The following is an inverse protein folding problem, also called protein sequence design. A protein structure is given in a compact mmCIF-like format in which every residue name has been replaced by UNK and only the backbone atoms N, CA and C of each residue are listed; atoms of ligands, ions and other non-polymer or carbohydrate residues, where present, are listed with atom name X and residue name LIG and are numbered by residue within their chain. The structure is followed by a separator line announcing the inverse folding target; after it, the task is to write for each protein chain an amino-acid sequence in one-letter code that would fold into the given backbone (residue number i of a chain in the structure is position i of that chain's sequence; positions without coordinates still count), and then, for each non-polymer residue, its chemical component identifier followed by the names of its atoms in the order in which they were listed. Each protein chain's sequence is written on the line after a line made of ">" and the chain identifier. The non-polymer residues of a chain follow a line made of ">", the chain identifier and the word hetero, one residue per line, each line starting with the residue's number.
data_IF_005706870801
#
_entry.id   IF_005706870801
#
_cell.length_a   1.000
_cell.length_b   1.000
_cell.length_c   1.000
_cell.angle_alpha   90.00
_cell.angle_beta   90.00
_cell.angle_gamma   90.00
#
_symmetry.space_group_name_H-M   'P 1'
#
loop_
_entity.id
_entity.type
_entity.pdbx_description
1 polymer ?
#
# COMPACT_ATOMS: atom_id res chain seq x y z
N UNK A 1 -47.39 5.80 0.88
CA UNK A 1 -46.70 4.69 1.61
C UNK A 1 -46.23 3.64 0.69
N UNK A 2 -46.87 2.87 -0.38
CA UNK A 2 -46.56 2.31 -0.94
C UNK A 2 -45.44 2.35 -1.93
N UNK A 3 -45.57 3.65 -3.01
CA UNK A 3 -44.88 4.22 -4.02
C UNK A 3 -43.02 4.89 -3.30
N UNK A 4 -43.44 5.65 -1.78
CA UNK A 4 -41.85 6.18 -0.88
C UNK A 4 -41.47 4.72 -0.97
N UNK A 5 -41.83 3.69 -0.53
CA UNK A 5 -41.14 2.15 -0.01
C UNK A 5 -40.64 1.75 -0.87
N UNK A 6 -41.05 1.78 -2.56
CA UNK A 6 -40.41 1.78 -3.64
C UNK A 6 -39.22 2.35 -3.93
N UNK A 7 -39.87 3.70 -3.70
CA UNK A 7 -38.06 4.29 -4.32
C UNK A 7 -37.14 4.18 -3.67
N UNK A 8 -37.50 4.19 -2.37
CA UNK A 8 -36.21 3.77 -1.01
C UNK A 8 -35.62 2.80 -1.43
N UNK A 9 -36.40 1.75 -1.95
CA UNK A 9 -35.71 0.55 -2.11
C UNK A 9 -35.15 0.21 -3.34
N UNK A 10 -35.37 0.50 -4.44
CA UNK A 10 -35.25 1.03 -5.37
C UNK A 10 -33.59 1.61 -5.35
N UNK A 11 -33.50 2.85 -4.62
CA UNK A 11 -32.17 3.45 -4.40
C UNK A 11 -31.44 2.16 -3.81
N UNK A 12 -31.82 2.05 -2.78
CA UNK A 12 -30.91 0.88 -1.73
C UNK A 12 -30.25 0.12 -2.85
N UNK A 13 -31.03 -0.59 -3.57
CA UNK A 13 -30.47 -1.68 -4.57
C UNK A 13 -29.36 -0.97 -5.54
N UNK A 14 -29.71 0.10 -6.33
CA UNK A 14 -28.98 0.96 -6.65
C UNK A 14 -27.35 1.62 -6.06
N UNK A 15 -27.55 1.40 -4.94
CA UNK A 15 -26.19 1.62 -4.38
C UNK A 15 -25.28 0.40 -4.19
N UNK A 16 -26.04 -0.53 -3.61
CA UNK A 16 -25.57 -2.00 -3.67
C UNK A 16 -24.92 -2.29 -5.07
N UNK A 17 -25.72 -2.39 -5.87
CA UNK A 17 -25.29 -2.41 -7.57
C UNK A 17 -24.00 -1.32 -7.73
N UNK A 18 -24.22 -0.38 -7.33
CA UNK A 18 -22.87 0.41 -7.77
C UNK A 18 -21.70 -0.12 -6.71
N UNK A 19 -21.62 -0.41 -5.36
CA UNK A 19 -20.99 -1.17 -4.77
C UNK A 19 -20.26 -2.18 -5.38
N UNK A 20 -20.80 -3.56 -5.78
CA UNK A 20 -20.25 -4.83 -6.40
C UNK A 20 -20.37 -3.91 -7.92
N UNK A 21 -20.36 -3.29 -8.97
CA UNK A 21 -19.72 -3.38 -10.26
C UNK A 21 -19.13 -1.85 -11.02
N UNK A 22 -19.44 -1.32 -9.78
CA UNK A 22 -18.36 -0.05 -10.24
C UNK A 22 -17.54 0.70 -9.76
N UNK A 23 -18.19 0.98 -8.08
CA UNK A 23 -17.10 1.53 -6.94
C UNK A 23 -15.75 0.41 -6.97
N UNK A 24 -16.27 -0.88 -6.85
CA UNK A 24 -14.90 -1.97 -6.83
C UNK A 24 -14.04 -2.35 -8.03
N UNK A 25 -14.64 -1.58 -9.15
CA UNK A 25 -13.60 -2.14 -10.68
C UNK A 25 -13.12 -1.04 -11.07
N UNK A 26 -13.28 0.32 -10.55
CA UNK A 26 -12.56 1.55 -10.77
C UNK A 26 -11.60 2.12 -9.98
N UNK A 27 -10.45 2.36 -10.03
CA UNK A 27 -9.15 2.92 -9.05
C UNK A 27 -9.04 4.43 -9.25
N UNK A 28 -8.66 5.03 -8.10
CA UNK A 28 -7.91 6.15 -7.60
C UNK A 28 -6.86 6.71 -7.63
N UNK A 29 -5.90 7.26 -8.26
CA UNK A 29 -5.15 7.83 -7.73
C UNK A 29 -4.76 9.10 -6.73
N UNK A 30 -4.07 8.72 -5.60
CA UNK A 30 -4.47 9.87 -4.63
C UNK A 30 -3.01 10.28 -4.35
N UNK A 31 -2.43 11.57 -4.89
CA UNK A 31 -1.79 12.12 -4.52
C UNK A 31 -1.62 13.05 -3.44
N UNK A 32 -0.33 12.81 -2.94
CA UNK A 32 -0.28 14.33 -1.52
C UNK A 32 1.25 14.34 -1.35
N UNK A 33 1.65 14.94 -0.68
CA UNK A 33 2.98 16.16 -0.50
C UNK A 33 3.44 15.81 1.05
N UNK A 34 3.91 15.25 1.24
CA UNK A 34 4.85 15.13 2.77
C UNK A 34 6.09 16.30 3.10
N UNK A 35 5.68 16.93 3.60
CA UNK A 35 6.13 17.98 4.22
C UNK A 35 7.38 17.30 5.68
N UNK A 36 8.87 17.63 5.27
CA UNK A 36 9.43 16.84 5.88
C UNK A 36 10.48 18.60 6.66
N UNK A 37 10.92 18.94 7.49
CA UNK A 37 11.76 19.88 7.96
C UNK A 37 13.29 19.75 7.50
N UNK A 38 13.71 18.70 7.95
CA UNK A 38 15.04 17.98 8.17
C UNK A 38 15.26 17.11 6.84
N UNK A 39 14.71 17.03 5.45
CA UNK A 39 15.15 16.37 4.37
C UNK A 39 15.90 17.19 3.85
N UNK A 40 17.46 16.47 3.24
CA UNK A 40 18.30 17.14 1.90
C UNK A 40 17.54 17.66 1.40
N UNK A 41 18.05 18.37 -0.07
CA UNK A 41 17.53 19.30 -0.63
C UNK A 41 17.28 17.97 -2.17
N UNK A 42 18.10 17.45 -2.16
CA UNK A 42 17.97 16.65 -3.49
C UNK A 42 16.83 15.45 -3.21
N UNK A 43 16.27 15.36 -1.95
CA UNK A 43 14.92 14.43 -2.26
C UNK A 43 13.71 15.91 -2.08
N UNK A 44 14.02 16.95 -2.15
CA UNK A 44 12.98 17.77 -2.05
C UNK A 44 12.08 16.87 -3.58
N UNK A 45 10.98 16.80 -3.72
CA UNK A 45 10.62 16.43 -5.21
C UNK A 45 10.29 15.07 -5.27
N UNK A 46 11.32 13.98 -4.34
CA UNK A 46 11.38 12.58 -4.42
C UNK A 46 10.00 12.19 -4.11
N UNK A 47 9.44 11.29 -5.23
CA UNK A 47 7.68 10.33 -5.39
C UNK A 47 7.86 8.91 -4.83
N UNK A 48 7.50 8.59 -4.08
CA UNK A 48 7.28 7.35 -4.00
C UNK A 48 5.77 6.86 -3.74
N UNK A 49 5.84 5.62 -4.70
CA UNK A 49 4.54 5.03 -5.16
C UNK A 49 4.02 3.85 -4.18
N UNK A 50 2.91 3.77 -3.59
CA UNK A 50 2.45 3.21 -2.48
C UNK A 50 1.32 2.01 -3.31
N UNK A 51 1.93 0.68 -2.93
CA UNK A 51 0.89 -0.08 -3.68
C UNK A 51 0.47 -1.16 -2.69
N UNK A 52 -0.90 -2.08 -1.99
CA UNK A 52 -1.71 -2.15 -1.26
C UNK A 52 -2.20 -3.48 -1.94
N UNK A 53 -2.47 -4.42 -0.80
CA UNK A 53 -3.54 -5.25 -1.38
C UNK A 53 -4.32 -5.16 -2.87
N UNK A 54 -3.89 -6.34 -3.48
CA UNK A 54 -4.10 -6.45 -4.83
C UNK A 54 -4.87 -7.43 -4.42
N UNK A 55 -5.10 -8.29 -3.64
CA UNK A 55 -5.61 -9.50 -3.49
C UNK A 55 -5.92 -9.96 -4.62
N UNK A 56 -5.14 -10.54 -5.15
CA UNK A 56 -5.35 -10.83 -6.84
C UNK A 56 -6.71 -12.59 -7.08
N UNK A 57 -7.42 -12.52 -7.40
CA UNK A 57 -8.64 -13.58 -6.97
C UNK A 57 -8.39 -14.58 -8.22
N UNK A 58 -8.43 -14.22 -9.86
CA UNK A 58 -8.43 -14.62 -10.64
C UNK A 58 -8.37 -13.79 -12.03
N UNK A 59 -8.16 -14.40 -13.08
CA UNK A 59 -7.30 -13.82 -14.13
C UNK A 59 -8.43 -11.90 -14.68
N UNK A 60 -9.40 -12.36 -14.25
CA UNK A 60 -9.83 -11.23 -14.64
C UNK A 60 -9.70 -9.49 -13.67
N UNK A 61 -8.88 -10.20 -12.61
CA UNK A 61 -8.17 -9.00 -11.52
C UNK A 61 -6.53 -8.79 -12.55
N UNK A 62 -6.63 -9.02 -12.98
CA UNK A 62 -4.96 -9.02 -14.42
C UNK A 62 -5.22 -8.01 -15.03
N UNK A 63 -6.35 -7.35 -15.49
CA UNK A 63 -6.96 -6.54 -16.53
C UNK A 63 -6.57 -5.73 -16.09
N UNK A 64 -7.33 -5.11 -14.70
CA UNK A 64 -6.91 -4.21 -13.74
C UNK A 64 -5.36 -4.01 -13.22
N UNK A 65 -4.67 -4.95 -12.93
CA UNK A 65 -3.76 -4.35 -12.51
C UNK A 65 -2.97 -3.73 -13.77
N UNK A 66 -3.11 -4.66 -15.15
CA UNK A 66 -2.28 -4.05 -16.42
C UNK A 66 -2.64 -2.56 -16.32
N UNK A 67 -3.79 -2.09 -15.97
CA UNK A 67 -4.14 -0.62 -16.04
C UNK A 67 -3.43 0.57 -15.03
N UNK A 68 -3.40 -0.06 -14.27
CA UNK A 68 -2.68 0.52 -12.89
C UNK A 68 -1.34 0.10 -13.31
N UNK A 69 -0.52 -0.59 -13.64
CA UNK A 69 0.89 -0.62 -14.09
C UNK A 69 1.15 0.71 -15.28
N UNK A 70 0.07 0.30 -16.17
CA UNK A 70 0.37 1.71 -17.74
C UNK A 70 0.27 3.24 -16.61
N UNK A 71 -0.58 3.47 -15.58
CA UNK A 71 -0.81 4.56 -14.71
C UNK A 71 -0.17 4.61 -14.36
N UNK A 72 1.01 4.02 -13.88
CA UNK A 72 2.29 4.11 -12.46
C UNK A 72 3.37 4.69 -13.49
N UNK A 73 3.92 3.94 -14.53
CA UNK A 73 4.58 4.36 -16.17
C UNK A 73 4.52 5.79 -16.10
N UNK A 74 2.76 7.01 -16.37
CA UNK A 74 2.87 7.59 -16.66
C UNK A 74 3.29 9.00 -15.19
N UNK A 75 3.03 8.25 -13.75
CA UNK A 75 3.64 9.08 -12.56
C UNK A 75 5.12 9.36 -12.33
N UNK A 76 6.19 8.17 -13.05
CA UNK A 76 7.14 8.16 -12.88
C UNK A 76 7.56 8.26 -11.68
N UNK A 77 7.21 7.55 -10.64
CA UNK A 77 7.76 7.89 -9.15
C UNK A 77 9.52 7.17 -9.19
N UNK A 78 10.11 7.81 -7.95
CA UNK A 78 11.61 7.34 -8.21
C UNK A 78 11.60 5.83 -7.18
N UNK A 79 11.02 5.65 -6.45
CA UNK A 79 10.55 4.38 -5.53
C UNK A 79 9.35 3.79 -5.68
N UNK A 80 9.08 2.47 -5.89
CA UNK A 80 7.78 1.66 -5.57
C UNK A 80 7.80 1.04 -4.43
N UNK A 81 6.92 1.30 -3.37
CA UNK A 81 6.57 0.39 -2.19
C UNK A 81 5.47 -0.68 -2.23
N UNK A 82 5.31 -1.52 -2.16
CA UNK A 82 4.66 -2.85 -1.93
C UNK A 82 4.40 -2.97 -0.47
N UNK A 83 2.85 -2.78 -0.25
CA UNK A 83 2.80 -3.42 1.26
C UNK A 83 1.51 -4.79 1.42
N UNK A 84 2.03 -5.75 0.45
CA UNK A 84 1.94 -6.58 0.88
C UNK A 84 0.52 -7.13 0.17
N UNK A 85 -0.08 -8.65 0.48
CA UNK A 85 -1.53 -8.72 0.07
C UNK A 85 -1.54 -8.90 -1.07
N UNK A 86 -0.70 -9.73 -2.15
CA UNK A 86 -0.70 -9.53 -3.57
C UNK A 86 -1.69 -10.87 -4.69
N UNK A 87 -1.60 -11.56 -3.46
CA UNK A 87 -2.62 -12.98 -4.11
C UNK A 87 -3.80 -13.20 -2.82
N UNK A 88 -4.72 -13.39 -3.49
CA UNK A 88 -5.95 -13.55 -2.47
C UNK A 88 -5.87 -15.23 -2.05
N UNK A 89 -5.53 -15.67 -0.58
CA UNK A 89 -5.16 -16.92 -0.49
C UNK A 89 -6.21 -18.52 -1.83
N UNK A 90 -7.17 -17.72 -1.82
CA UNK A 90 -7.87 -18.85 -2.05
C UNK A 90 -8.10 -18.22 -3.78
N UNK A 91 -6.98 -18.36 -4.46
CA UNK A 91 -7.34 -17.46 -5.99
C UNK A 91 -7.26 -18.68 -7.00
N UNK A 92 -7.59 -18.54 -8.35
CA UNK A 92 -7.81 -19.31 -9.22
C UNK A 92 -7.30 -19.22 -10.68
N UNK A 93 -5.75 -19.08 -10.38
CA UNK A 93 -4.82 -18.56 -11.13
C UNK A 93 -4.01 -19.33 -11.92
N UNK A 94 -3.89 -19.43 -12.71
CA UNK A 94 -3.01 -20.63 -13.95
C UNK A 94 -1.97 -20.55 -14.02
N UNK A 95 -0.82 -21.17 -13.88
CA UNK A 95 0.99 -20.76 -14.07
C UNK A 95 1.40 -19.89 -15.13
N UNK A 96 0.28 -19.94 -16.50
CA UNK A 96 0.36 -18.67 -17.02
C UNK A 96 0.02 -17.61 -16.60
N UNK A 97 -1.57 -17.28 -16.06
CA UNK A 97 -1.62 -16.07 -15.22
C UNK A 97 -0.46 -15.55 -14.47
N UNK A 98 -0.41 -16.59 -13.56
CA UNK A 98 1.08 -15.96 -12.57
C UNK A 98 2.18 -15.34 -13.47
N UNK A 99 2.36 -15.67 -14.88
CA UNK A 99 3.97 -15.68 -15.56
C UNK A 99 3.40 -14.20 -16.21
N UNK A 100 1.87 -13.67 -16.42
CA UNK A 100 1.45 -12.78 -16.87
C UNK A 100 1.65 -11.73 -16.10
N UNK A 101 1.19 -12.03 -14.48
CA UNK A 101 1.16 -11.20 -13.19
C UNK A 101 2.52 -10.94 -13.45
N UNK A 102 3.65 -11.38 -13.23
CA UNK A 102 4.87 -11.13 -13.13
C UNK A 102 5.53 -10.19 -14.21
N UNK A 103 4.90 -10.12 -15.35
CA UNK A 103 5.01 -9.41 -16.65
C UNK A 103 4.34 -7.86 -16.17
N UNK A 104 3.28 -8.19 -15.82
CA UNK A 104 3.05 -6.81 -15.59
C UNK A 104 3.40 -5.99 -14.41
N UNK A 105 4.25 -6.53 -13.19
CA UNK A 105 4.39 -6.37 -12.60
C UNK A 105 5.89 -5.44 -12.30
N UNK A 106 6.68 -6.37 -13.60
CA UNK A 106 7.78 -6.14 -14.44
C UNK A 106 7.77 -4.79 -14.55
N UNK A 107 6.61 -5.34 -15.53
CA UNK A 107 6.02 -3.55 -15.91
C UNK A 107 5.76 -2.05 -15.52
N UNK A 108 6.13 -2.55 -14.37
CA UNK A 108 5.78 -1.00 -13.21
C UNK A 108 7.24 -0.90 -12.77
N UNK A 109 7.17 0.58 -13.86
CA UNK A 109 8.59 1.41 -13.69
C UNK A 109 9.13 2.76 -12.91
N UNK A 110 10.14 2.33 -12.51
CA UNK A 110 10.60 3.59 -11.34
C UNK A 110 11.80 4.26 -11.67
N UNK A 111 12.24 5.23 -11.44
CA UNK A 111 13.80 5.60 -11.72
C UNK A 111 14.88 4.49 -10.51
N UNK A 112 14.45 4.22 -9.43
CA UNK A 112 15.60 3.40 -8.73
C UNK A 112 15.28 2.00 -8.50
N UNK A 113 14.32 1.85 -7.12
CA UNK A 113 13.99 0.35 -6.34
C UNK A 113 12.51 0.10 -6.56
N UNK A 114 12.03 -1.23 -6.46
CA UNK A 114 10.91 -1.77 -6.11
C UNK A 114 11.26 -2.69 -4.55
N UNK A 115 10.56 -1.95 -3.55
CA UNK A 115 10.70 -2.56 -2.54
C UNK A 115 9.26 -3.50 -2.03
N UNK A 116 9.19 -4.48 -1.37
CA UNK A 116 7.79 -4.80 -0.77
C UNK A 116 8.16 -5.56 0.37
N UNK A 117 6.66 -5.81 0.93
CA UNK A 117 6.61 -6.84 2.42
C UNK A 117 5.78 -7.54 1.87
N UNK A 118 5.83 -8.71 3.01
CA UNK A 118 4.82 -9.54 3.00
C UNK A 118 3.33 -9.16 4.09
N UNK A 119 2.53 -9.84 3.17
CA UNK A 119 1.33 -9.94 3.73
C UNK A 119 0.78 -10.93 4.34
N UNK A 120 -0.84 -10.88 5.19
CA UNK A 120 -1.06 -12.14 5.26
C UNK A 120 -2.05 -12.97 4.96
N UNK A 121 -2.18 -12.65 3.21
CA UNK A 121 -2.23 -13.79 2.69
C UNK A 121 -1.69 -14.09 1.34
N UNK A 122 -0.11 -13.80 1.96
CA UNK A 122 0.92 -14.33 0.79
C UNK A 122 1.23 -15.46 1.66
N UNK A 123 1.18 -16.52 0.83
CA UNK A 123 2.35 -17.35 0.64
C UNK A 123 3.79 -17.17 0.35
N UNK A 124 4.69 -17.45 1.11
CA UNK A 124 5.80 -16.27 1.66
C UNK A 124 6.76 -17.11 0.15
N UNK A 125 6.93 -18.41 -0.35
CA UNK A 125 7.27 -18.79 -1.20
C UNK A 125 7.01 -18.86 -2.59
N UNK A 126 5.61 -18.97 -3.01
CA UNK A 126 5.14 -18.08 -4.22
C UNK A 126 5.26 -16.51 -4.34
N UNK A 127 5.21 -15.77 -3.21
CA UNK A 127 4.95 -14.70 -3.11
C UNK A 127 6.67 -13.76 -3.38
N UNK A 128 7.42 -14.66 -2.82
CA UNK A 128 8.71 -14.42 -3.14
C UNK A 128 9.38 -14.44 -4.55
N UNK A 129 8.99 -15.63 -4.87
CA UNK A 129 9.07 -16.03 -6.62
C UNK A 129 8.53 -15.16 -7.32
N UNK A 130 7.08 -14.76 -6.96
CA UNK A 130 6.46 -13.85 -8.37
C UNK A 130 7.24 -12.34 -8.00
N UNK A 131 7.70 -11.82 -6.77
CA UNK A 131 8.15 -10.39 -6.97
C UNK A 131 9.36 -10.49 -6.77
N UNK A 132 10.24 -11.33 -6.51
CA UNK A 132 11.97 -11.49 -6.89
C UNK A 132 11.67 -11.33 -8.42
N UNK A 133 10.95 -12.65 -9.35
CA UNK A 133 10.88 -12.25 -10.80
C UNK A 133 10.29 -10.69 -11.35
N UNK A 134 9.82 -9.98 -10.57
CA UNK A 134 9.33 -8.84 -10.94
C UNK A 134 9.93 -7.63 -10.26
N UNK A 135 11.23 -7.62 -10.17
CA UNK A 135 12.05 -6.93 -10.05
C UNK A 135 11.94 -6.10 -8.45
N UNK A 136 11.38 -6.66 -7.73
CA UNK A 136 11.04 -6.15 -6.24
C UNK A 136 11.97 -6.67 -5.21
N UNK A 137 12.28 -5.75 -4.19
CA UNK A 137 13.51 -6.58 -3.28
C UNK A 137 12.40 -6.04 -1.88
N UNK A 138 12.48 -7.65 -1.47
CA UNK A 138 11.21 -8.20 -0.80
C UNK A 138 12.51 -7.94 0.35
N UNK A 139 12.10 -7.30 2.26
CA UNK A 139 12.51 -6.74 2.89
C UNK A 139 11.69 -7.48 4.26
N UNK A 140 12.24 -7.97 4.52
CA UNK A 140 11.81 -9.00 5.73
C UNK A 140 12.45 -8.75 6.84
N UNK A 141 12.27 -7.82 7.90
CA UNK A 141 12.82 -7.31 8.67
C UNK A 141 14.33 -6.91 8.04
N UNK A 142 14.48 -6.23 7.29
CA UNK A 142 15.35 -5.86 6.43
C UNK A 142 15.66 -4.02 6.64
N UNK A 143 16.95 -3.95 6.50
CA UNK A 143 16.53 -2.07 5.79
C UNK A 143 17.64 -2.21 4.81
N UNK A 144 17.51 -1.26 3.67
CA UNK A 144 17.91 -0.97 2.67
C UNK A 144 18.20 1.01 2.27
N UNK A 145 19.36 1.18 2.18
CA UNK A 145 19.63 2.50 1.60
C UNK A 145 19.64 2.60 0.38
N UNK A 146 18.76 4.11 0.00
CA UNK A 146 18.67 4.45 -1.43
C UNK A 146 19.47 6.08 -1.22
N UNK A 147 20.39 5.88 -1.84
CA UNK A 147 21.38 6.46 -2.40
C UNK A 147 20.99 7.93 -3.48
N UNK A 148 20.88 9.11 -3.29
CA UNK A 148 20.26 10.00 -4.40
C UNK A 148 20.76 11.58 -4.37
N UNK A 149 21.86 11.33 -5.59
CA UNK A 149 22.35 12.58 -5.89
C UNK A 149 23.70 12.63 -4.81
N UNK A 150 24.11 12.56 -4.55
CA UNK A 150 25.59 11.93 -3.94
C UNK A 150 25.52 12.51 -2.35
N UNK A 151 23.93 12.37 -1.37
CA UNK A 151 24.02 13.11 -0.48
C UNK A 151 23.78 11.77 0.42
N UNK A 152 23.34 12.11 1.55
CA UNK A 152 23.18 11.30 3.01
C UNK A 152 21.41 10.47 2.24
N UNK A 153 21.41 9.60 2.87
CA UNK A 153 20.79 8.43 2.14
C UNK A 153 19.56 8.53 3.05
N UNK A 154 18.83 8.06 2.37
CA UNK A 154 16.72 7.38 3.00
C UNK A 154 17.39 6.37 3.51
N UNK A 155 16.75 5.51 4.42
CA UNK A 155 16.98 4.18 5.05
C UNK A 155 15.31 3.81 4.79
N UNK A 156 15.13 2.64 4.16
CA UNK A 156 13.98 1.88 4.35
C UNK A 156 14.18 0.75 4.92
N UNK A 157 12.98 0.46 5.41
CA UNK A 157 12.95 -0.58 6.54
C UNK A 157 11.48 -1.05 6.22
N UNK A 158 12.06 -2.81 5.48
CA UNK A 158 10.73 -3.67 5.98
C UNK A 158 10.53 -4.38 7.02
N UNK A 159 8.79 -4.13 7.57
CA UNK A 159 8.77 -4.87 8.39
C UNK A 159 7.26 -6.05 8.11
N UNK A 160 7.47 -7.40 8.96
CA UNK A 160 7.05 -8.55 8.57
C UNK A 160 6.25 -8.67 10.16
N UNK A 161 7.05 -8.34 11.04
CA UNK A 161 6.18 -8.40 12.66
C UNK A 161 7.37 -7.56 13.09
N UNK A 162 6.72 -7.45 14.46
CA UNK A 162 7.42 -6.69 15.61
C UNK A 162 8.81 -7.36 16.40
N UNK A 163 8.55 -8.49 16.05
CA UNK A 163 9.61 -9.12 16.71
C UNK A 163 11.48 -8.81 16.09
N UNK A 164 12.10 -8.20 17.18
CA UNK A 164 13.37 -7.82 16.88
C UNK A 164 13.60 -6.67 16.23
N UNK A 165 12.13 -5.33 15.93
CA UNK A 165 12.19 -4.57 15.65
C UNK A 165 13.07 -3.47 15.68
N UNK A 166 14.25 -3.61 17.00
CA UNK A 166 15.15 -2.76 17.03
C UNK A 166 16.31 -3.57 16.36
N UNK A 167 16.36 -4.69 16.22
CA UNK A 167 17.45 -5.12 15.10
C UNK A 167 17.39 -4.68 13.33
N UNK A 168 16.31 -4.52 13.31
CA UNK A 168 15.52 -4.38 11.45
C UNK A 168 16.00 -2.61 11.83
N UNK A 169 15.55 -1.69 12.47
CA UNK A 169 16.29 -0.32 12.15
C UNK A 169 17.21 -0.27 12.73
N UNK A 170 17.68 -1.21 13.59
CA UNK A 170 19.49 -0.03 13.85
C UNK A 170 20.58 -1.35 13.31
N UNK A 171 19.99 -1.65 12.20
CA UNK A 171 21.13 -2.60 11.44
C UNK A 171 21.65 -0.85 10.55
N UNK A 172 23.39 -1.14 11.01
CA UNK A 172 23.96 -0.32 10.65
C UNK A 172 23.82 1.20 11.28
N UNK A 173 24.25 1.23 12.71
CA UNK A 173 23.96 2.57 13.01
C UNK A 173 25.19 3.31 12.71
N UNK A 174 26.17 3.27 11.99
CA UNK A 174 27.17 4.23 11.86
C UNK A 174 26.62 5.19 10.48
N UNK A 175 25.75 4.79 9.83
CA UNK A 175 25.28 5.71 8.64
C UNK A 175 24.56 7.28 9.09
N UNK A 176 24.65 8.14 8.74
CA UNK A 176 23.87 9.04 9.24
C UNK A 176 22.74 9.43 7.77
N UNK A 177 21.40 9.28 7.95
CA UNK A 177 20.55 9.07 7.43
C UNK A 177 19.72 10.42 7.50
N UNK A 178 18.98 10.57 5.83
CA UNK A 178 17.94 11.84 6.25
C UNK A 178 16.87 11.65 6.22
N UNK A 179 16.21 10.40 6.13
CA UNK A 179 14.91 10.11 6.54
C UNK A 179 15.07 8.56 6.58
N UNK A 180 14.35 8.23 7.91
CA UNK A 180 13.65 6.97 7.45
C UNK A 180 12.49 6.20 7.65
N UNK A 181 12.15 5.68 6.62
CA UNK A 181 11.48 4.85 6.32
C UNK A 181 10.72 3.90 6.62
N UNK A 182 9.85 3.22 7.11
CA UNK A 182 8.99 2.01 7.44
C UNK A 182 8.14 1.77 6.49
N UNK A 183 8.00 0.19 5.86
CA UNK A 183 7.25 -0.26 4.65
C UNK A 183 6.97 -1.31 5.91
N UNK A 184 5.71 -1.60 6.16
CA UNK A 184 4.58 -2.98 6.85
C UNK A 184 3.53 -2.93 6.30
N UNK A 185 3.22 -4.31 6.17
CA UNK A 185 1.75 -4.69 5.82
C UNK A 185 0.61 -3.94 6.82
N UNK A 186 1.02 -3.84 8.14
CA UNK A 186 -0.09 -3.85 9.45
C UNK A 186 0.00 -2.56 9.77
N UNK A 187 -0.69 -1.56 9.90
CA UNK A 187 -0.96 -0.25 10.55
C UNK A 187 -0.93 -0.21 12.00
N UNK A 188 -1.84 -0.74 12.19
CA UNK A 188 -1.22 -0.77 14.69
C UNK A 188 0.11 -1.14 14.51
N UNK A 189 1.11 -1.62 13.89
CA UNK A 189 2.40 -1.27 14.31
C UNK A 189 2.90 -0.03 14.36
N UNK A 190 2.42 0.94 13.64
CA UNK A 190 2.18 2.45 14.25
C UNK A 190 2.75 2.33 15.56
N UNK A 191 1.37 1.65 16.66
CA UNK A 191 1.79 2.72 18.02
C UNK A 191 3.10 2.18 18.39
N UNK A 192 3.76 0.97 18.12
CA UNK A 192 5.60 0.97 18.16
C UNK A 192 6.49 1.92 17.82
N UNK A 193 5.62 1.73 16.11
CA UNK A 193 7.06 2.98 15.55
C UNK A 193 7.22 3.90 15.95
N UNK A 194 6.14 4.43 16.43
CA UNK A 194 5.98 6.30 16.43
C UNK A 194 7.00 6.25 17.71
N UNK A 195 7.30 5.19 18.49
CA UNK A 195 8.12 5.96 19.71
C UNK A 195 9.56 5.43 19.26
N UNK A 196 9.72 4.95 18.00
CA UNK A 196 11.40 4.68 17.26
C UNK A 196 11.98 5.92 16.40
N UNK A 197 13.01 6.11 16.06
CA UNK A 197 13.40 7.24 15.53
C UNK A 197 13.30 6.67 13.79
N UNK A 198 11.31 6.85 13.66
CA UNK A 198 10.68 6.79 12.46
C UNK A 198 10.21 7.86 11.93
N UNK A 199 10.46 8.88 10.42
CA UNK A 199 9.89 9.57 10.28
C UNK A 199 8.67 9.55 9.16
N UNK A 200 8.72 8.80 8.68
CA UNK A 200 7.23 7.79 7.75
C UNK A 200 7.10 5.98 7.91
N UNK A 201 6.10 6.36 8.02
CA UNK A 201 4.94 4.29 8.12
C UNK A 201 5.00 4.09 6.53
N UNK A 202 4.56 3.56 5.70
CA UNK A 202 3.84 2.93 5.21
C UNK A 202 2.84 1.94 5.05
N UNK A 203 1.59 1.55 5.17
CA UNK A 203 1.10 0.43 5.59
C UNK A 203 -0.33 0.65 4.94
N UNK A 204 -0.72 -0.96 4.75
CA UNK A 204 -1.80 -1.60 3.76
C UNK A 204 -2.79 -2.24 5.07
N UNK A 205 -3.29 -3.45 3.92
CA UNK A 205 -3.86 -3.90 5.05
C UNK A 205 -5.36 -4.12 5.65
N UNK A 206 -5.50 -2.82 5.65
CA UNK A 206 -7.32 -2.40 6.68
C UNK A 206 -7.90 -2.34 5.06
N UNK A 207 -7.76 -1.81 3.94
CA UNK A 207 -8.53 -1.55 3.04
C UNK A 207 -9.56 -0.35 3.53
N UNK A 208 -9.16 0.71 3.77
CA UNK A 208 -9.45 1.98 4.61
C UNK A 208 -10.85 1.19 4.95
N UNK A 209 -11.08 -0.07 5.82
CA UNK A 209 -12.40 -0.67 6.13
C UNK A 209 -13.56 -1.26 5.03
N UNK A 210 -12.77 -0.92 3.83
CA UNK A 210 -13.58 -1.66 2.46
C UNK A 210 -14.69 -1.27 2.39
N UNK A 211 -15.34 -0.82 3.31
CA UNK A 211 -17.31 -0.31 3.32
C UNK A 211 -16.73 1.25 3.72
N UNK A 212 -16.92 2.42 3.50
CA UNK A 212 -16.58 3.49 4.65
C UNK A 212 -17.93 4.57 4.48
N UNK A 213 -18.61 4.16 5.60
CA UNK A 213 -19.89 5.40 6.01
C UNK A 213 -19.14 7.03 6.18
N UNK A 214 -20.23 8.03 5.41
CA UNK A 214 -19.60 9.30 5.68
C UNK A 214 -19.95 9.60 7.39
N UNK A 215 -19.03 10.57 7.97
CA UNK A 215 -18.71 10.91 9.23
C UNK A 215 -18.50 9.36 10.01
N UNK A 216 -18.20 8.53 9.58
CA UNK A 216 -18.00 7.45 10.57
C UNK A 216 -16.86 6.33 10.14
N UNK A 217 -16.23 6.80 9.17
CA UNK A 217 -15.46 5.71 8.22
C UNK A 217 -15.78 4.80 8.19
N UNK A 218 -14.15 3.65 7.72
CA UNK A 218 -14.13 2.23 7.93
C UNK A 218 -15.27 1.47 8.55
N UNK A 219 -15.97 0.56 8.23
CA UNK A 219 -16.45 -0.09 8.87
C UNK A 219 -16.21 -1.82 9.46
N UNK A 220 -15.22 -2.09 8.43
CA UNK A 220 -14.64 -3.24 8.21
C UNK A 220 -13.11 -3.63 9.32
N UNK A 221 -13.35 -3.77 10.54
CA UNK A 221 -11.88 -4.09 10.97
C UNK A 221 -11.15 -4.94 11.03
N UNK A 222 -10.14 -5.11 10.48
CA UNK A 222 -9.19 -6.16 10.22
C UNK A 222 -8.35 -6.33 11.67
N UNK A 223 -7.82 -7.21 11.94
CA UNK A 223 -6.73 -7.93 13.13
C UNK A 223 -5.37 -6.51 12.67
N UNK A 224 -4.97 -6.35 13.70
CA UNK A 224 -3.74 -5.44 13.00
C UNK A 224 -3.67 -4.16 12.30
N UNK A 225 -5.27 -4.12 12.29
CA UNK A 225 -5.67 -2.33 11.70
C UNK A 225 -7.06 -1.96 12.77
N UNK A 226 -7.16 -2.00 13.42
CA UNK A 226 -8.26 -1.80 14.98
C UNK A 226 -8.52 -0.14 15.14
N UNK A 227 -6.90 0.52 15.51
CA UNK A 227 -6.46 1.51 15.85
C UNK A 227 -6.33 2.26 14.69
N UNK A 228 -5.51 2.04 13.53
CA UNK A 228 -5.80 2.97 12.59
C UNK A 228 -6.13 2.37 11.40
N UNK A 229 -6.99 3.07 11.01
CA UNK A 229 -8.27 1.75 9.76
C UNK A 229 -7.79 3.03 8.35
N UNK A 230 -7.67 3.75 8.56
CA UNK A 230 -8.02 5.07 6.74
C UNK A 230 -7.09 6.36 7.54
N UNK A 231 -6.87 6.56 6.30
CA UNK A 231 -5.68 7.92 5.61
C UNK A 231 -5.08 7.72 6.33
N UNK A 232 -4.11 9.01 7.20
CA UNK A 232 -2.93 9.30 7.71
C UNK A 232 -3.08 10.02 9.22
N UNK A 233 -2.16 9.44 9.83
CA UNK A 233 -2.09 9.80 11.66
C UNK A 233 -0.73 10.48 11.32
N UNK A 234 0.06 11.31 12.56
CA UNK A 234 0.87 12.20 13.14
C UNK A 234 1.12 11.86 14.18
N UNK A 235 2.01 11.37 14.50
CA UNK A 235 2.10 11.27 16.51
C UNK A 235 3.72 11.34 17.06
N UNK A 236 4.53 11.93 17.73
CA UNK A 236 5.36 12.05 18.29
C UNK A 236 6.79 12.09 16.54
N UNK A 237 6.13 12.93 16.02
CA UNK A 237 6.96 13.29 14.61
C UNK A 237 7.60 12.24 13.41
N UNK A 238 6.95 11.22 13.71
CA UNK A 238 6.30 10.22 12.87
C UNK A 238 5.21 10.27 12.12
N UNK A 239 4.91 10.61 11.07
CA UNK A 239 3.73 10.03 10.35
C UNK A 239 3.69 8.41 9.48
N UNK A 240 2.03 8.07 9.52
CA UNK A 240 1.35 6.98 8.98
C UNK A 240 0.77 7.77 7.94
N UNK A 241 1.18 6.71 6.54
CA UNK A 241 -0.33 6.78 5.45
C UNK A 241 -0.42 5.29 4.96
N UNK A 242 -2.00 5.30 5.28
CA UNK A 242 -2.41 3.74 4.86
C UNK A 242 -3.06 3.63 3.59
N UNK A 243 -2.51 2.82 2.83
CA UNK A 243 -3.33 2.23 1.47
C UNK A 243 -4.29 1.96 1.46
N UNK A 244 -5.76 2.38 1.33
CA UNK A 244 -7.19 1.66 0.90
C UNK A 244 -6.68 0.53 0.27
N UNK A 245 -5.58 0.31 -0.76
CA UNK A 245 -5.49 -0.75 -1.62
C UNK A 245 -5.79 -1.14 -2.52
N UNK A 246 -6.41 -2.07 -3.71
CA UNK A 246 -6.50 -2.47 -5.03
C UNK A 246 -7.64 -3.59 -4.63
N UNK A 247 -7.97 -4.68 -4.57
CA UNK A 247 -8.55 -5.40 -4.02
C UNK A 247 -9.36 -5.31 -3.04
N UNK A 248 -10.27 -6.33 -2.66
CA UNK A 248 -10.92 -6.50 -1.93
C UNK A 248 -10.99 -8.41 -0.93
N UNK A 249 -11.40 -8.23 -0.03
CA UNK A 249 -11.44 -9.75 1.15
C UNK A 249 -12.49 -10.14 0.28
N UNK A 250 -12.97 -10.91 1.56
CA UNK A 250 -14.06 -12.09 1.15
C UNK A 250 -14.93 -11.43 0.32
N UNK A 251 -15.56 -10.33 0.10
CA UNK A 251 -16.64 -9.89 -0.55
C UNK A 251 -16.29 -9.09 -1.69
N UNK A 252 -16.36 -9.08 -2.93
CA UNK A 252 -15.85 -8.12 -4.03
C UNK A 252 -17.03 -6.83 -4.12
N UNK A 253 -16.91 -6.35 -2.88
CA UNK A 253 -17.81 -4.81 -2.75
C UNK A 253 -17.09 -3.70 -1.99
N UNK A 254 -17.34 -2.46 -2.58
CA UNK A 254 -16.36 -1.55 -1.51
C UNK A 254 -17.87 -0.54 -1.47
N UNK A 255 -18.00 0.02 -0.92
CA UNK A 255 -19.04 1.46 -0.89
C UNK A 255 -18.26 2.70 -0.29
N UNK A 256 -18.40 3.62 -0.79
CA UNK A 256 -17.71 4.92 -0.77
C UNK A 256 -16.31 4.92 -0.44
N UNK A 257 -15.71 3.58 -0.98
CA UNK A 257 -14.37 3.80 -0.42
C UNK A 257 -13.64 3.17 -2.22
N UNK A 258 -13.24 3.84 -3.25
CA UNK A 258 -12.99 3.30 -4.13
C UNK A 258 -11.28 2.83 -4.22
N UNK A 259 -10.93 1.52 -4.78
CA UNK A 259 -9.11 1.27 -5.08
C UNK A 259 -8.59 2.27 -5.39
N UNK A 260 -7.47 2.21 -4.81
CA UNK A 260 -6.54 3.24 -4.76
C UNK A 260 -5.43 2.86 -5.03
N UNK A 261 -3.92 3.78 -5.61
CA UNK A 261 -2.64 4.04 -5.36
C UNK A 261 -2.27 4.59 -5.22
N UNK A 262 -1.56 5.08 -4.39
CA UNK A 262 -1.06 6.65 -3.53
C UNK A 262 0.21 6.70 -4.01
N UNK A 263 0.54 7.90 -4.30
CA UNK A 263 1.64 8.90 -4.74
C UNK A 263 2.06 9.71 -3.76
N UNK A 264 3.13 9.81 -3.22
CA UNK A 264 3.29 10.79 -2.36
C UNK A 264 4.78 11.46 -2.75
N UNK A 265 4.88 12.90 -2.47
CA UNK A 265 5.96 13.47 -2.63
C UNK A 265 6.73 14.42 -1.89
N UNK A 266 7.81 13.74 -1.24
CA UNK A 266 8.40 14.50 -0.52
C UNK A 266 8.77 16.00 -0.86
N UNK A 267 8.43 16.68 0.49
CA UNK A 267 8.77 18.29 0.46
C UNK A 267 9.50 18.66 1.54
N UNK A 268 10.94 19.89 1.09
CA UNK A 268 11.39 20.21 2.27
C UNK A 268 10.13 21.29 2.66
N UNK A 269 10.52 21.65 3.41
CA UNK A 269 9.39 22.94 4.62
C UNK A 269 10.24 23.96 4.69
#
# INVERSE_FOLDING_TARGET
>A
MKKIFLIIFVFVISIVLYGFFINTNSFKIVSKNINIESIEDSFDGFKILQLSDFLIKSKKDLDRIEQISLKINDLKPDIIVFNGDLLYKKNSLSNDDINKLIGILKNMDCTLYKYAVIGDNDDINEYSEIMNKADFKILDNESSYIFYKDVKPMKITGLSNLDNISKAINMDDNLDTTLNVVITHYPDYFETLKNEDIDIVFAGHSLNGQVVLPFYGGIIKNSEAKKYVYGSYEENNSKLFISGGVGTNKINFRLFNKPEINLYKLKKQ
#
